data_IF_992104843004
#
_entry.id   IF_992104843004
#
_cell.length_a   1.000
_cell.length_b   1.000
_cell.length_c   1.000
_cell.angle_alpha   90.00
_cell.angle_beta   90.00
_cell.angle_gamma   90.00
#
_symmetry.space_group_name_H-M   'P 1'
#
loop_
_entity.id
_entity.type
_entity.pdbx_description
1 polymer ?
#
# COMPACT_ATOMS: atom_id res chain seq x y z
N UNK A 1 -29.19 36.65 -16.88
CA UNK A 1 -28.45 36.71 -15.24
C UNK A 1 -28.20 35.45 -15.32
N UNK A 2 -26.46 35.48 -14.28
CA UNK A 2 -26.32 33.88 -13.71
C UNK A 2 -26.69 34.31 -12.15
N UNK A 3 -27.50 33.10 -12.21
CA UNK A 3 -28.47 32.73 -11.04
C UNK A 3 -27.12 33.23 -9.65
N UNK A 4 -27.78 33.43 -8.72
CA UNK A 4 -27.10 33.58 -7.33
C UNK A 4 -26.80 32.19 -6.61
N UNK A 5 -25.62 32.01 -6.64
CA UNK A 5 -24.72 30.45 -6.33
C UNK A 5 -25.95 30.39 -5.16
N UNK A 6 -26.30 29.68 -4.80
CA UNK A 6 -26.85 28.67 -3.87
C UNK A 6 -26.27 28.62 -2.76
N UNK A 7 -26.63 29.64 -0.93
CA UNK A 7 -26.27 29.44 0.32
C UNK A 7 -25.32 28.01 1.04
N UNK A 8 -24.28 27.61 0.92
CA UNK A 8 -24.01 26.52 1.36
C UNK A 8 -23.29 26.75 2.94
N UNK A 9 -23.14 27.96 3.42
CA UNK A 9 -22.56 28.13 4.86
C UNK A 9 -23.62 27.49 5.50
N UNK A 10 -22.43 26.40 6.68
CA UNK A 10 -22.17 25.57 7.79
C UNK A 10 -22.42 23.92 7.00
N UNK A 11 -22.74 23.49 5.81
CA UNK A 11 -22.65 22.49 5.34
C UNK A 11 -21.37 22.12 5.61
N UNK A 12 -21.54 20.33 5.62
CA UNK A 12 -20.33 19.81 6.02
C UNK A 12 -19.99 18.68 4.83
N UNK A 13 -18.39 18.63 4.28
CA UNK A 13 -18.00 17.74 3.65
C UNK A 13 -16.88 16.92 3.69
N UNK A 14 -17.27 15.87 4.90
CA UNK A 14 -16.01 15.21 5.02
C UNK A 14 -15.78 15.72 6.29
N UNK A 15 -14.53 15.86 5.80
CA UNK A 15 -13.48 17.09 7.53
C UNK A 15 -13.68 18.35 7.12
N UNK A 16 -14.51 19.03 5.92
CA UNK A 16 -14.81 20.46 5.72
C UNK A 16 -16.00 21.09 6.01
N UNK A 17 -16.22 22.07 6.97
CA UNK A 17 -17.55 23.20 7.09
C UNK A 17 -17.21 24.01 6.18
N UNK A 18 -18.43 24.52 5.44
CA UNK A 18 -17.98 25.59 4.73
C UNK A 18 -18.47 27.05 5.85
N UNK A 19 -17.55 27.95 5.73
CA UNK A 19 -17.71 28.99 6.59
C UNK A 19 -17.74 30.56 6.00
N UNK A 20 -17.81 30.43 4.57
CA UNK A 20 -18.30 31.75 4.02
C UNK A 20 -17.92 32.01 2.30
N UNK A 21 -18.67 32.26 1.39
CA UNK A 21 -18.45 32.44 0.34
C UNK A 21 -17.26 33.11 -0.14
N UNK A 22 -16.53 32.93 -1.29
CA UNK A 22 -15.84 33.62 -1.83
C UNK A 22 -16.35 34.42 -2.85
N UNK A 23 -15.20 35.31 -3.09
CA UNK A 23 -15.31 36.31 -4.48
C UNK A 23 -15.04 35.51 -5.86
N UNK A 24 -14.48 34.63 -5.73
CA UNK A 24 -13.96 33.80 -7.05
C UNK A 24 -14.87 32.81 -7.74
N UNK A 25 -14.83 32.81 -8.55
CA UNK A 25 -15.58 31.79 -9.55
C UNK A 25 -14.86 30.92 -10.72
N UNK A 26 -15.17 29.54 -10.89
CA UNK A 26 -14.70 28.73 -12.09
C UNK A 26 -14.88 29.44 -13.38
N UNK A 27 -13.95 29.33 -14.39
CA UNK A 27 -14.06 29.21 -15.65
C UNK A 27 -16.21 28.97 -15.88
N UNK A 28 -16.43 27.92 -15.91
CA UNK A 28 -17.89 27.36 -15.94
C UNK A 28 -18.92 28.05 -15.21
N UNK A 29 -18.22 28.95 -13.52
CA UNK A 29 -19.13 29.94 -13.55
C UNK A 29 -19.58 29.17 -11.87
N UNK A 30 -18.73 28.40 -11.35
CA UNK A 30 -19.16 28.14 -10.21
C UNK A 30 -18.14 28.70 -9.25
N UNK A 31 -19.20 28.76 -7.99
CA UNK A 31 -18.80 30.16 -6.74
C UNK A 31 -17.76 29.06 -5.56
N UNK A 32 -17.21 29.86 -5.63
CA UNK A 32 -15.93 29.42 -4.77
C UNK A 32 -16.65 29.05 -3.12
N UNK A 33 -15.88 28.39 -2.31
CA UNK A 33 -16.44 28.47 -0.56
C UNK A 33 -15.24 28.31 0.10
N UNK A 34 -15.06 29.26 1.27
CA UNK A 34 -13.72 28.64 2.26
C UNK A 34 -14.77 27.77 3.27
N UNK A 35 -13.94 26.69 3.47
CA UNK A 35 -13.58 25.78 4.49
C UNK A 35 -13.79 25.64 5.10
N UNK A 36 -13.33 25.39 6.66
CA UNK A 36 -12.62 25.05 7.85
C UNK A 36 -12.47 23.72 7.72
N UNK A 37 -11.26 23.33 8.16
CA UNK A 37 -11.39 21.91 8.03
C UNK A 37 -11.46 21.54 9.34
N UNK A 38 -11.87 19.95 10.03
CA UNK A 38 -11.59 19.80 11.72
C UNK A 38 -10.62 19.90 12.28
N UNK A 39 -9.09 19.98 11.18
CA UNK A 39 -7.92 20.11 12.12
C UNK A 39 -7.61 21.78 11.93
N UNK A 40 -8.72 22.58 11.86
CA UNK A 40 -8.22 24.07 11.97
C UNK A 40 -7.98 24.63 10.53
N UNK A 41 -7.48 24.18 9.64
CA UNK A 41 -6.69 25.17 8.92
C UNK A 41 -8.15 25.21 7.87
N UNK A 42 -8.15 26.57 7.07
CA UNK A 42 -9.04 26.62 6.05
C UNK A 42 -8.65 26.34 4.21
N UNK A 43 -9.29 25.74 3.50
CA UNK A 43 -9.04 25.95 2.19
C UNK A 43 -10.01 26.30 1.27
N UNK A 44 -9.83 26.45 0.35
CA UNK A 44 -10.76 27.44 -0.63
C UNK A 44 -11.52 26.11 -1.57
N UNK A 45 -12.69 26.18 -1.81
CA UNK A 45 -13.28 24.87 -2.97
C UNK A 45 -13.90 25.35 -3.94
N UNK A 46 -14.24 25.08 -4.76
CA UNK A 46 -15.04 25.32 -6.20
C UNK A 46 -16.02 24.67 -5.41
N UNK A 47 -17.21 25.17 -5.57
CA UNK A 47 -19.05 24.45 -5.47
C UNK A 47 -18.98 22.46 -6.23
N UNK A 48 -18.65 23.02 -7.21
CA UNK A 48 -18.81 21.05 -8.23
C UNK A 48 -17.95 20.38 -7.12
N UNK A 49 -17.29 20.54 -6.35
CA UNK A 49 -15.98 19.57 -5.62
C UNK A 49 -16.41 19.33 -4.16
N UNK A 50 -17.18 20.24 -3.62
CA UNK A 50 -17.98 19.91 -2.55
C UNK A 50 -19.12 18.98 -2.82
N UNK A 51 -19.20 17.72 -2.14
CA UNK A 51 -20.25 17.05 -2.66
C UNK A 51 -20.00 15.57 -1.86
N UNK A 52 -20.93 15.15 -1.36
CA UNK A 52 -21.09 13.96 -0.32
C UNK A 52 -21.53 12.70 -1.85
N UNK A 53 -22.14 12.51 -3.02
CA UNK A 53 -22.55 11.48 -3.50
C UNK A 53 -21.05 11.05 -3.89
N UNK A 54 -20.60 9.74 -3.75
CA UNK A 54 -19.28 9.37 -3.75
C UNK A 54 -19.16 8.27 -5.19
N UNK A 55 -20.20 8.31 -5.80
CA UNK A 55 -20.27 7.56 -6.90
C UNK A 55 -20.41 8.73 -8.35
N UNK A 56 -19.57 9.72 -8.08
CA UNK A 56 -19.66 10.73 -9.00
C UNK A 56 -17.59 10.43 -9.52
N UNK A 57 -18.39 10.48 -11.10
CA UNK A 57 -16.53 10.60 -11.38
C UNK A 57 -16.37 11.49 -11.08
N UNK A 58 -16.00 12.81 -11.05
CA UNK A 58 -15.15 13.84 -10.63
C UNK A 58 -14.54 13.72 -8.95
N UNK A 59 -13.43 14.21 -8.98
CA UNK A 59 -13.06 14.19 -7.51
C UNK A 59 -13.43 15.05 -6.61
N UNK A 60 -14.07 14.72 -5.20
CA UNK A 60 -14.72 15.39 -3.94
C UNK A 60 -13.37 16.29 -3.81
N UNK A 61 -13.64 16.81 -2.49
CA UNK A 61 -12.57 17.67 -1.95
C UNK A 61 -13.25 17.77 -0.44
N UNK A 62 -12.85 17.22 0.24
CA UNK A 62 -13.61 16.10 1.58
C UNK A 62 -12.63 16.92 2.65
N UNK A 63 -11.20 17.34 2.83
CA UNK A 63 -11.01 17.94 3.42
C UNK A 63 -9.53 19.38 3.19
N UNK A 64 -8.89 19.77 4.16
CA UNK A 64 -7.93 20.54 3.75
C UNK A 64 -6.09 19.87 2.85
N UNK A 65 -5.69 20.40 2.40
CA UNK A 65 -4.77 20.20 1.46
C UNK A 65 -3.47 18.98 2.55
N UNK A 66 -3.05 19.58 3.71
CA UNK A 66 -2.43 18.78 4.78
C UNK A 66 -3.42 17.54 4.79
N UNK A 67 -4.44 17.77 5.32
CA UNK A 67 -5.04 16.44 5.89
C UNK A 67 -5.15 15.11 5.10
N UNK A 68 -5.77 15.96 3.82
CA UNK A 68 -5.70 15.37 2.52
C UNK A 68 -4.20 14.44 2.18
N UNK A 69 -3.21 14.97 1.73
CA UNK A 69 -2.13 14.29 2.15
C UNK A 69 -1.78 13.12 2.85
N UNK A 70 -2.38 13.42 4.11
CA UNK A 70 -1.74 12.81 5.12
C UNK A 70 -2.83 11.31 5.41
N UNK A 71 -4.09 11.78 4.98
CA UNK A 71 -4.83 10.43 4.48
C UNK A 71 -4.53 9.62 3.08
N UNK A 72 -4.31 9.93 2.37
CA UNK A 72 -3.80 9.50 1.19
C UNK A 72 -2.27 8.81 1.83
N UNK A 73 -1.14 9.50 2.50
CA UNK A 73 -0.08 8.47 2.95
C UNK A 73 -0.57 7.12 3.52
N UNK A 74 -1.52 7.94 4.88
CA UNK A 74 -2.13 6.50 5.57
C UNK A 74 -3.01 5.26 4.89
N UNK A 75 -3.34 5.76 3.47
CA UNK A 75 -4.14 4.77 2.83
C UNK A 75 -3.07 4.18 2.23
N UNK A 76 -1.88 4.48 1.76
CA UNK A 76 -0.76 3.04 1.17
C UNK A 76 0.15 2.77 2.12
N UNK A 77 0.00 3.21 3.38
CA UNK A 77 0.67 2.28 4.49
C UNK A 77 -0.08 0.85 4.75
N UNK A 78 -1.62 1.36 5.13
CA UNK A 78 -2.76 0.74 4.83
C UNK A 78 -2.99 -0.42 4.06
N UNK A 79 -2.94 -0.03 2.82
CA UNK A 79 -2.25 -0.81 1.84
C UNK A 79 -1.20 -2.06 2.18
N UNK A 80 -0.33 -1.58 1.59
CA UNK A 80 0.96 -1.93 1.80
C UNK A 80 1.34 -3.13 3.14
N UNK A 81 0.61 -3.17 4.52
CA UNK A 81 0.87 -3.36 5.41
C UNK A 81 -0.66 -5.19 5.07
N UNK A 82 -1.44 -4.62 4.80
CA UNK A 82 -2.19 -5.70 4.51
C UNK A 82 -2.04 -6.78 3.40
N UNK A 83 -0.89 -6.28 1.83
CA UNK A 83 -0.09 -6.85 1.50
C UNK A 83 0.73 -7.67 1.57
N UNK A 84 1.57 -7.06 2.52
CA UNK A 84 2.21 -8.07 3.59
C UNK A 84 1.98 -8.84 4.44
N UNK A 85 0.82 -8.75 5.20
CA UNK A 85 0.23 -10.22 6.07
C UNK A 85 0.10 -11.09 5.00
N UNK A 86 -0.27 -10.51 3.76
CA UNK A 86 -0.79 -11.90 2.49
C UNK A 86 0.75 -12.24 1.95
N UNK A 87 1.16 -11.72 1.95
CA UNK A 87 2.69 -12.34 1.57
C UNK A 87 3.41 -13.32 2.43
N UNK A 88 3.38 -12.77 3.49
CA UNK A 88 4.11 -13.82 4.65
C UNK A 88 2.69 -14.79 4.81
N UNK A 89 1.59 -15.15 4.87
CA UNK A 89 1.21 -15.97 5.28
C UNK A 89 1.26 -16.80 3.89
N UNK A 90 1.37 -16.88 2.04
CA UNK A 90 1.74 -17.33 1.46
C UNK A 90 3.05 -18.07 1.47
N UNK A 91 3.87 -17.02 1.92
CA UNK A 91 5.10 -17.66 1.83
C UNK A 91 5.39 -18.73 3.21
N UNK A 92 4.33 -18.56 4.34
CA UNK A 92 4.57 -19.98 5.59
C UNK A 92 3.87 -21.32 4.82
N UNK A 93 2.94 -20.95 3.76
CA UNK A 93 2.11 -21.76 3.06
C UNK A 93 3.45 -22.96 2.30
N UNK A 94 3.89 -22.01 1.41
CA UNK A 94 4.27 -22.46 0.59
C UNK A 94 6.10 -23.27 0.93
N UNK A 95 6.70 -22.44 2.60
CA UNK A 95 7.06 -23.37 3.13
C UNK A 95 7.22 -24.76 3.77
N UNK A 96 5.90 -25.10 4.22
CA UNK A 96 4.96 -26.07 5.01
C UNK A 96 5.30 -26.74 4.07
N UNK A 97 4.94 -26.50 2.73
CA UNK A 97 5.10 -27.99 1.36
C UNK A 97 6.90 -27.87 1.50
N UNK A 98 7.85 -27.48 2.05
CA UNK A 98 8.98 -27.96 1.64
C UNK A 98 10.05 -28.24 2.83
N UNK A 99 9.46 -28.81 3.87
CA UNK A 99 9.98 -29.22 5.24
C UNK A 99 10.15 -30.75 4.82
N UNK A 100 12.16 -30.88 4.74
CA UNK A 100 13.05 -31.78 4.82
C UNK A 100 13.18 -32.05 3.40
N UNK A 101 12.51 -30.69 2.74
CA UNK A 101 13.46 -30.68 1.03
C UNK A 101 14.67 -29.61 1.01
N UNK A 102 14.27 -28.64 1.39
CA UNK A 102 14.81 -27.54 1.76
C UNK A 102 15.96 -27.41 2.97
N UNK A 103 16.94 -26.76 2.96
CA UNK A 103 17.88 -26.80 4.34
C UNK A 103 16.91 -26.08 5.53
N UNK A 104 16.85 -26.42 7.11
CA UNK A 104 15.85 -25.64 7.68
C UNK A 104 16.86 -24.74 8.12
N UNK A 105 17.62 -24.30 7.72
CA UNK A 105 18.34 -22.61 7.93
C UNK A 105 17.60 -21.78 7.19
N UNK A 106 17.00 -22.41 5.79
CA UNK A 106 16.06 -21.42 5.11
C UNK A 106 15.14 -21.34 5.59
N UNK A 107 14.18 -22.07 6.32
CA UNK A 107 13.19 -22.31 6.57
C UNK A 107 13.38 -21.53 8.22
N UNK A 108 14.44 -21.21 8.69
CA UNK A 108 14.05 -20.28 10.01
C UNK A 108 14.65 -18.54 9.71
N UNK A 109 14.55 -18.50 8.09
CA UNK A 109 14.73 -16.95 7.70
C UNK A 109 13.59 -16.51 7.57
N UNK A 110 14.00 -15.02 7.39
CA UNK A 110 12.25 -14.25 7.35
C UNK A 110 11.65 -14.55 5.78
N UNK A 111 9.81 -14.29 6.23
CA UNK A 111 9.32 -14.94 5.17
C UNK A 111 9.38 -13.79 3.85
N UNK A 112 9.76 -12.90 4.12
CA UNK A 112 9.45 -12.01 2.99
C UNK A 112 10.54 -10.85 3.01
N UNK A 113 10.66 -9.72 1.75
CA UNK A 113 12.29 -8.74 1.85
C UNK A 113 12.00 -7.61 3.08
N UNK A 114 10.44 -7.46 3.37
CA UNK A 114 9.78 -6.15 4.31
C UNK A 114 10.12 -7.47 5.82
N UNK A 115 9.95 -8.44 5.65
CA UNK A 115 9.73 -9.04 7.21
C UNK A 115 11.56 -9.15 7.83
N UNK A 116 12.57 -9.28 6.60
CA UNK A 116 14.05 -9.09 6.64
C UNK A 116 14.79 -8.08 7.36
N UNK A 117 13.59 -7.08 7.14
CA UNK A 117 14.13 -5.64 7.64
C UNK A 117 13.74 -5.35 8.33
N UNK A 118 12.41 -5.47 8.70
CA UNK A 118 12.31 -5.54 10.39
C UNK A 118 12.99 -5.99 10.89
N UNK A 119 13.66 -7.33 10.69
CA UNK A 119 14.37 -8.20 12.02
C UNK A 119 15.85 -7.92 11.45
N UNK A 120 16.68 -6.42 10.58
CA UNK A 120 17.67 -6.11 10.50
C UNK A 120 18.53 -7.25 9.81
N UNK A 121 17.84 -8.68 9.43
CA UNK A 121 18.34 -9.47 8.17
C UNK A 121 18.84 -9.18 6.83
N UNK A 122 19.81 -9.74 6.30
CA UNK A 122 19.94 -9.28 4.81
C UNK A 122 19.42 -10.50 4.02
N UNK A 123 18.82 -11.36 4.38
CA UNK A 123 18.48 -12.47 3.02
C UNK A 123 17.33 -12.56 4.25
N UNK A 124 16.31 -13.44 3.32
CA UNK A 124 14.86 -14.31 3.21
C UNK A 124 14.59 -15.37 2.42
N UNK A 125 13.68 -16.30 2.76
CA UNK A 125 13.08 -17.26 2.00
C UNK A 125 11.67 -16.86 1.65
N UNK A 126 11.37 -16.91 0.38
CA UNK A 126 9.61 -17.24 0.46
C UNK A 126 9.20 -18.73 0.43
N UNK A 127 9.97 -19.29 0.22
CA UNK A 127 9.45 -20.58 -0.49
C UNK A 127 9.15 -21.18 -1.82
N UNK A 128 9.37 -19.66 -2.64
CA UNK A 128 8.65 -19.47 -4.28
C UNK A 128 10.06 -20.11 -4.93
N UNK A 129 9.78 -20.37 -6.17
CA UNK A 129 10.85 -20.35 -7.07
C UNK A 129 10.95 -18.84 -8.02
N UNK A 130 11.79 -18.49 -8.30
CA UNK A 130 12.12 -17.56 -8.88
C UNK A 130 12.20 -17.86 -10.34
N UNK A 131 12.04 -16.41 -11.11
CA UNK A 131 11.89 -16.19 -12.33
C UNK A 131 12.71 -17.45 -13.10
N UNK A 132 14.07 -17.56 -13.07
CA UNK A 132 14.80 -18.21 -13.57
C UNK A 132 14.85 -19.55 -13.01
N UNK A 133 13.50 -20.17 -12.07
CA UNK A 133 13.77 -21.73 -11.73
C UNK A 133 14.59 -22.43 -10.53
N UNK A 134 14.63 -21.30 -10.00
CA UNK A 134 15.79 -21.40 -8.72
C UNK A 134 14.92 -21.47 -7.44
N UNK A 135 14.73 -22.61 -6.77
CA UNK A 135 14.36 -22.35 -5.34
C UNK A 135 15.54 -22.17 -4.30
N UNK A 136 15.60 -21.23 -3.99
CA UNK A 136 17.03 -20.53 -2.78
C UNK A 136 16.39 -19.05 -2.14
N UNK A 137 17.66 -18.79 -0.75
CA UNK A 137 17.10 -17.75 -0.46
C UNK A 137 16.83 -16.26 -1.65
N UNK A 138 16.82 -14.99 -1.08
CA UNK A 138 16.83 -14.29 -1.57
C UNK A 138 17.51 -13.07 -0.58
N UNK A 139 18.51 -12.31 -1.42
CA UNK A 139 19.17 -10.79 -0.76
C UNK A 139 17.93 -9.72 -1.34
N UNK A 140 17.68 -9.36 -0.07
CA UNK A 140 17.56 -7.50 0.55
C UNK A 140 17.63 -6.70 -1.46
N UNK A 141 16.70 -6.17 -2.17
CA UNK A 141 16.82 -5.36 -3.25
C UNK A 141 17.42 -6.38 -4.28
N UNK A 142 17.94 -8.01 -4.19
CA UNK A 142 18.32 -8.51 -4.63
C UNK A 142 17.70 -10.02 -5.63
N UNK A 143 18.37 -10.38 -6.36
CA UNK A 143 17.78 -11.83 -6.81
C UNK A 143 18.11 -13.20 -5.89
N UNK A 144 17.52 -14.18 -5.98
CA UNK A 144 17.76 -15.27 -5.09
C UNK A 144 19.66 -15.89 -5.17
N UNK A 145 20.34 -16.30 -4.30
CA UNK A 145 21.32 -16.51 -3.98
C UNK A 145 21.96 -17.56 -4.80
N UNK A 146 21.06 -18.37 -5.21
CA UNK A 146 20.81 -19.04 -6.73
C UNK A 146 21.24 -18.33 -7.96
N UNK A 147 20.56 -17.61 -8.37
CA UNK A 147 20.66 -16.63 -9.76
C UNK A 147 22.03 -15.82 -9.17
N UNK A 148 22.52 -16.01 -8.38
CA UNK A 148 24.44 -14.79 -8.37
C UNK A 148 25.47 -16.27 -8.15
N UNK A 149 25.20 -17.57 -7.89
CA UNK A 149 26.00 -18.14 -8.06
C UNK A 149 26.39 -18.55 -6.24
N UNK A 150 25.56 -17.84 -5.35
CA UNK A 150 26.22 -17.77 -3.54
C UNK A 150 25.64 -19.30 -3.27
N UNK A 151 24.39 -19.72 -3.41
CA UNK A 151 24.42 -21.08 -3.00
C UNK A 151 23.46 -22.02 -3.93
N UNK A 152 23.52 -23.20 -4.26
CA UNK A 152 22.80 -24.14 -5.04
C UNK A 152 21.50 -23.90 -4.91
N UNK A 153 20.30 -24.11 -6.02
CA UNK A 153 19.29 -24.24 -5.87
C UNK A 153 18.61 -25.65 -5.41
N UNK A 154 18.00 -25.73 -4.48
CA UNK A 154 17.15 -26.85 -3.82
C UNK A 154 15.84 -27.41 -5.18
N UNK A 155 15.49 -26.52 -6.00
CA UNK A 155 14.80 -27.13 -7.75
C UNK A 155 16.20 -27.92 -8.31
N UNK A 156 15.56 -29.31 -8.05
CA UNK A 156 16.53 -30.48 -8.68
C UNK A 156 17.47 -31.51 -7.64
N UNK A 157 17.25 -31.10 -6.26
CA UNK A 157 17.72 -32.24 -5.71
C UNK A 157 17.19 -33.42 -6.26
N UNK A 158 17.61 -34.85 -6.22
CA UNK A 158 16.94 -36.26 -6.15
C UNK A 158 16.82 -36.61 -4.03
N UNK A 159 16.07 -36.56 -4.05
CA UNK A 159 15.26 -37.47 -2.72
C UNK A 159 16.71 -38.10 -2.66
N UNK A 160 17.71 -37.54 -1.50
CA UNK A 160 18.57 -38.11 -1.14
C UNK A 160 17.48 -39.32 0.48
N UNK A 161 16.54 -40.17 -0.42
CA UNK A 161 16.15 -41.23 0.69
C UNK A 161 17.45 -41.78 1.14
N UNK A 162 17.75 -42.38 2.54
CA UNK A 162 18.81 -43.07 2.66
C UNK A 162 18.79 -44.31 2.49
N UNK A 163 19.49 -44.67 1.63
CA UNK A 163 19.48 -46.59 1.47
C UNK A 163 19.96 -47.16 2.27
N UNK A 164 18.87 -47.60 3.16
CA UNK A 164 19.25 -48.01 4.21
C UNK A 164 19.67 -49.87 3.57
N UNK A 165 21.06 -49.95 4.71
CA UNK A 165 21.62 -50.99 4.02
C UNK A 165 21.29 -52.29 5.17
#
# INVERSE_FOLDING_TARGET
MPSSPRNRIGEVYGKLTVVRASERRTKAGNAFWWCRCSCGAEREVPSDKLSLNSARRKPTVNACETCSRELQIEGVYRKNDREEKQRRQASLEARSQLKGQVPDRWLSLPLTDAHARELGQKLFFRGTICLRGHLAPYRINGGCQACSGQTPSAANSPSTKPKGS
#
